data_IF_328829840071
#
_entry.id   IF_328829840071
#
_cell.length_a   1.000
_cell.length_b   1.000
_cell.length_c   1.000
_cell.angle_alpha   90.00
_cell.angle_beta   90.00
_cell.angle_gamma   90.00
#
_symmetry.space_group_name_H-M   'P 1'
#
loop_
_entity.id
_entity.type
_entity.pdbx_description
1 polymer ?
#
# COMPACT_ATOMS: atom_id res chain seq x y z
N UNK A 1 0.65 16.58 16.43
CA UNK A 1 -0.12 16.46 15.05
C UNK A 1 1.04 16.84 13.87
N UNK A 2 1.97 16.88 13.39
CA UNK A 2 2.33 16.49 12.07
C UNK A 2 1.25 16.57 11.18
N UNK A 3 0.86 17.51 10.40
CA UNK A 3 0.09 16.59 8.98
C UNK A 3 0.91 16.48 8.15
N UNK A 4 1.30 14.87 7.74
CA UNK A 4 1.89 14.21 6.57
C UNK A 4 1.20 14.78 5.31
N UNK A 5 1.42 16.30 5.22
CA UNK A 5 0.84 16.67 3.77
C UNK A 5 1.89 16.51 2.55
N UNK A 6 1.27 15.19 2.20
CA UNK A 6 2.29 14.85 1.15
C UNK A 6 1.95 15.35 -0.27
N UNK A 7 2.62 16.66 -0.56
CA UNK A 7 2.30 17.64 -2.17
C UNK A 7 1.61 16.84 -2.67
N UNK A 8 0.78 17.27 -3.82
CA UNK A 8 0.16 16.88 -4.89
C UNK A 8 1.38 17.21 -6.06
N UNK A 9 2.46 16.00 -6.06
CA UNK A 9 3.43 16.92 -6.50
C UNK A 9 3.61 16.82 -8.42
N UNK A 10 3.86 18.18 -8.55
CA UNK A 10 3.23 18.41 -10.18
C UNK A 10 4.35 17.28 -10.92
N UNK A 11 3.33 17.26 -12.32
CA UNK A 11 4.31 16.64 -13.51
C UNK A 11 4.93 17.66 -14.20
N UNK A 12 6.59 17.02 -13.35
CA UNK A 12 7.96 17.76 -13.86
C UNK A 12 7.91 18.71 -15.04
N UNK A 13 7.83 19.80 -15.69
CA UNK A 13 8.14 20.53 -16.69
C UNK A 13 8.73 19.36 -18.06
N UNK A 14 8.54 19.72 -19.04
CA UNK A 14 9.44 18.80 -20.37
C UNK A 14 10.67 19.51 -20.35
N UNK A 15 11.95 19.45 -19.68
CA UNK A 15 13.39 20.23 -19.76
C UNK A 15 13.59 20.02 -21.06
N UNK A 16 14.15 21.17 -21.88
CA UNK A 16 14.15 21.00 -23.13
C UNK A 16 15.82 20.35 -22.95
N UNK A 17 15.76 19.37 -24.21
CA UNK A 17 16.93 18.66 -24.45
C UNK A 17 17.70 19.14 -25.51
N UNK A 18 18.44 20.12 -25.06
CA UNK A 18 19.78 20.05 -26.42
C UNK A 18 21.00 18.59 -25.85
N UNK A 19 21.11 18.08 -26.21
CA UNK A 19 22.44 16.85 -26.07
C UNK A 19 21.51 15.76 -25.45
N UNK A 20 21.73 14.81 -26.08
CA UNK A 20 21.84 13.24 -25.87
C UNK A 20 20.83 12.59 -25.56
N UNK A 21 20.11 11.07 -25.44
CA UNK A 21 19.35 10.82 -24.66
C UNK A 21 19.61 10.93 -22.88
N UNK A 22 19.13 11.27 -22.35
CA UNK A 22 19.39 12.01 -21.16
C UNK A 22 18.28 10.21 -20.08
N UNK A 23 19.69 9.19 -19.88
CA UNK A 23 19.23 8.16 -19.49
C UNK A 23 19.10 8.38 -17.81
N UNK A 24 17.94 8.45 -17.18
CA UNK A 24 17.77 7.70 -15.85
C UNK A 24 18.54 6.88 -15.19
N UNK A 25 19.36 7.41 -14.32
CA UNK A 25 19.76 6.53 -13.85
C UNK A 25 19.67 5.34 -13.16
N UNK A 26 20.43 3.97 -13.52
CA UNK A 26 19.86 2.49 -13.47
C UNK A 26 19.83 2.76 -12.05
N UNK A 27 19.01 2.06 -11.35
CA UNK A 27 19.06 1.52 -10.02
C UNK A 27 20.15 0.49 -9.32
N UNK A 28 21.02 1.36 -8.62
CA UNK A 28 22.26 0.83 -8.08
C UNK A 28 22.23 -0.37 -7.19
N UNK A 29 21.02 -0.39 -6.23
CA UNK A 29 20.89 -2.00 -5.34
C UNK A 29 19.58 -2.65 -5.23
N UNK A 30 19.47 -3.73 -5.46
CA UNK A 30 18.63 -4.90 -5.12
C UNK A 30 18.50 -4.59 -3.40
N UNK A 31 17.30 -4.67 -2.71
CA UNK A 31 17.20 -5.27 -1.44
C UNK A 31 17.14 -6.94 -1.67
N UNK A 32 18.38 -7.42 -2.04
CA UNK A 32 18.18 -8.99 -1.45
C UNK A 32 18.01 -9.64 -0.05
N UNK A 33 17.38 -11.05 0.03
CA UNK A 33 16.28 -11.09 1.13
C UNK A 33 18.12 -11.18 1.92
N UNK A 34 17.44 -11.13 3.60
CA UNK A 34 18.88 -11.40 4.19
C UNK A 34 17.92 -12.00 5.66
N UNK A 35 18.24 -13.22 5.63
CA UNK A 35 17.73 -14.27 7.16
C UNK A 35 18.21 -13.03 8.18
N UNK A 36 16.30 -12.96 8.73
CA UNK A 36 16.86 -12.73 10.31
C UNK A 36 17.62 -13.27 11.28
N UNK A 37 18.44 -12.65 12.11
CA UNK A 37 18.90 -12.80 13.35
C UNK A 37 17.98 -13.37 14.04
N UNK A 38 17.97 -14.38 14.30
CA UNK A 38 16.91 -14.66 15.92
C UNK A 38 17.79 -14.64 17.13
N UNK A 39 17.39 -14.19 18.26
CA UNK A 39 17.73 -14.48 19.60
C UNK A 39 18.43 -15.45 19.86
N UNK A 40 19.47 -15.12 21.10
CA UNK A 40 20.75 -16.35 21.48
C UNK A 40 19.44 -16.83 22.89
N UNK A 41 18.78 -16.29 23.21
CA UNK A 41 17.60 -16.14 24.13
C UNK A 41 16.92 -17.85 24.27
N UNK A 42 17.13 -18.93 25.22
CA UNK A 42 16.69 -20.14 24.75
C UNK A 42 14.95 -20.63 24.86
N UNK A 43 14.83 -18.94 25.50
CA UNK A 43 13.02 -19.20 26.26
C UNK A 43 12.49 -18.61 25.54
N UNK A 44 13.40 -17.52 25.09
CA UNK A 44 12.69 -16.65 23.69
C UNK A 44 12.34 -17.55 22.00
N UNK A 45 13.16 -17.98 21.87
CA UNK A 45 13.36 -19.55 20.93
C UNK A 45 12.47 -20.10 20.92
N UNK A 46 11.94 -21.05 22.07
CA UNK A 46 10.86 -21.65 22.60
C UNK A 46 9.37 -21.15 22.20
N UNK A 47 9.54 -19.97 22.90
CA UNK A 47 7.99 -19.36 22.31
C UNK A 47 8.15 -18.90 20.60
N UNK A 48 9.16 -18.22 20.68
CA UNK A 48 8.88 -17.98 19.02
C UNK A 48 8.75 -19.01 17.98
N UNK A 49 9.35 -19.88 18.68
CA UNK A 49 9.31 -20.86 17.68
C UNK A 49 8.09 -21.46 17.07
N UNK A 50 7.27 -21.79 18.46
CA UNK A 50 5.84 -21.87 18.24
C UNK A 50 5.08 -20.78 17.48
N UNK A 51 5.46 -19.84 17.48
CA UNK A 51 4.51 -18.33 16.91
C UNK A 51 4.77 -18.76 15.36
N UNK A 52 6.32 -18.72 14.97
CA UNK A 52 6.70 -19.43 13.67
C UNK A 52 5.54 -20.76 12.88
N UNK A 53 5.92 -21.29 13.76
CA UNK A 53 5.40 -22.63 13.20
C UNK A 53 3.67 -22.42 13.16
N UNK A 54 2.68 -21.95 13.50
CA UNK A 54 1.86 -21.40 13.78
C UNK A 54 1.32 -20.23 12.58
N UNK A 55 2.67 -19.65 12.10
CA UNK A 55 2.14 -18.75 10.99
C UNK A 55 2.84 -19.55 9.63
N UNK A 56 3.68 -20.09 9.80
CA UNK A 56 3.77 -20.78 8.70
C UNK A 56 2.79 -21.55 8.41
N UNK A 57 2.01 -22.83 9.25
CA UNK A 57 1.10 -23.36 8.92
C UNK A 57 -0.43 -22.40 8.27
N UNK A 58 -0.86 -21.36 8.72
CA UNK A 58 -1.46 -20.49 8.10
C UNK A 58 -1.17 -19.90 6.90
N UNK A 59 0.39 -19.48 6.49
CA UNK A 59 0.83 -18.86 5.49
C UNK A 59 0.38 -20.65 4.10
N UNK A 60 0.78 -21.62 5.21
CA UNK A 60 0.51 -22.77 4.00
C UNK A 60 -0.53 -22.55 3.57
N UNK A 61 -1.95 -22.71 4.14
CA UNK A 61 -2.87 -23.28 3.92
C UNK A 61 -3.91 -21.82 3.13
N UNK A 62 -2.67 -20.82 2.82
CA UNK A 62 -3.41 -19.58 2.54
C UNK A 62 -3.69 -20.00 1.01
N UNK A 63 -4.37 -19.19 -0.15
CA UNK A 63 -4.23 -18.71 -1.18
C UNK A 63 -4.63 -17.39 -1.72
N UNK A 64 -4.28 -16.67 -2.73
CA UNK A 64 -4.61 -15.54 -3.15
C UNK A 64 -5.99 -15.47 -3.42
N UNK A 65 -6.69 -14.44 -3.05
CA UNK A 65 -8.35 -14.87 -3.63
C UNK A 65 -9.15 -15.30 -2.47
N UNK A 66 -8.49 -15.83 -1.42
CA UNK A 66 -9.33 -16.66 -0.19
C UNK A 66 -9.47 -15.39 0.70
N UNK A 67 -10.42 -15.83 1.64
CA UNK A 67 -10.65 -14.62 2.90
C UNK A 67 -8.81 -14.67 3.39
N UNK A 68 -8.10 -13.57 3.97
CA UNK A 68 -7.20 -13.71 4.73
C UNK A 68 -7.19 -13.87 6.11
N UNK A 69 -6.16 -14.76 6.77
CA UNK A 69 -6.53 -15.33 8.24
C UNK A 69 -5.70 -14.59 8.96
N UNK A 70 -6.00 -14.64 10.02
CA UNK A 70 -5.41 -13.69 11.54
C UNK A 70 -4.80 -14.79 12.37
N UNK A 71 -3.92 -14.36 13.05
CA UNK A 71 -3.17 -14.49 14.00
C UNK A 71 -3.25 -13.43 15.08
N UNK A 72 -3.94 -13.61 16.18
CA UNK A 72 -4.05 -12.23 17.46
C UNK A 72 -3.01 -12.78 17.98
N UNK A 73 -1.84 -11.16 18.14
CA UNK A 73 -0.57 -11.72 18.81
C UNK A 73 -1.02 -10.51 20.11
N UNK A 74 -1.75 -10.16 20.53
CA UNK A 74 -2.20 -9.00 21.43
C UNK A 74 -1.64 -9.38 22.66
N UNK A 75 -1.65 -10.57 23.22
CA UNK A 75 -1.16 -10.67 24.59
C UNK A 75 0.19 -11.82 24.36
N UNK A 76 1.13 -11.35 23.70
CA UNK A 76 1.96 -12.61 23.56
C UNK A 76 3.64 -12.79 24.43
N UNK A 77 2.87 -11.33 25.05
CA UNK A 77 4.11 -11.19 26.11
C UNK A 77 5.28 -10.58 25.89
N UNK A 78 6.37 -10.05 26.04
CA UNK A 78 7.54 -9.05 25.77
C UNK A 78 8.47 -10.10 25.16
N UNK A 79 8.60 -11.51 25.96
CA UNK A 79 9.51 -12.06 25.32
C UNK A 79 9.06 -12.45 23.56
N UNK A 80 7.45 -13.06 23.43
CA UNK A 80 6.90 -13.28 22.00
C UNK A 80 7.12 -12.03 21.15
N UNK A 81 6.74 -10.74 21.74
CA UNK A 81 6.63 -9.48 20.77
C UNK A 81 8.30 -9.34 20.17
N UNK A 82 8.90 -9.12 21.35
CA UNK A 82 10.37 -8.88 20.83
C UNK A 82 11.39 -10.16 19.76
N UNK A 83 10.61 -11.45 19.91
CA UNK A 83 11.32 -12.32 19.12
C UNK A 83 10.27 -11.96 17.90
N UNK A 84 9.16 -11.52 17.60
CA UNK A 84 8.52 -11.07 16.49
C UNK A 84 8.87 -10.31 15.74
N UNK A 85 9.58 -8.58 16.59
CA UNK A 85 10.19 -7.77 15.98
C UNK A 85 11.58 -8.22 15.37
N UNK A 86 12.30 -8.79 16.03
CA UNK A 86 13.77 -9.42 14.91
C UNK A 86 13.39 -10.64 14.15
N UNK A 87 12.28 -11.05 14.02
CA UNK A 87 11.97 -12.58 13.47
C UNK A 87 11.53 -12.03 12.09
N UNK A 88 9.87 -11.15 12.20
CA UNK A 88 9.39 -10.46 11.02
C UNK A 88 10.63 -10.03 10.38
N UNK A 89 11.37 -8.55 10.90
CA UNK A 89 11.58 -7.82 10.29
C UNK A 89 10.41 -6.70 9.78
N UNK A 90 10.76 -5.49 8.81
CA UNK A 90 9.91 -4.82 8.30
C UNK A 90 10.24 -5.14 6.64
N UNK A 91 9.27 -5.38 5.44
CA UNK A 91 9.42 -5.68 4.77
C UNK A 91 9.21 -3.95 3.95
N UNK A 92 9.04 -3.95 3.00
CA UNK A 92 8.86 -2.82 1.76
C UNK A 92 7.15 -1.87 1.69
N UNK A 93 6.27 -2.64 2.24
CA UNK A 93 4.84 -1.73 2.16
C UNK A 93 4.48 -1.77 3.56
N UNK A 94 3.75 -0.83 3.57
CA UNK A 94 3.18 -0.34 4.67
C UNK A 94 1.90 0.59 4.26
N UNK A 95 0.91 0.28 5.26
CA UNK A 95 -1.00 0.95 5.02
C UNK A 95 -0.86 2.02 6.30
N UNK A 96 -1.76 3.00 5.98
CA UNK A 96 -1.93 3.65 7.19
C UNK A 96 -3.62 4.27 6.96
N UNK A 97 -4.30 3.56 7.94
CA UNK A 97 -6.14 4.12 7.88
C UNK A 97 -5.98 5.12 9.07
N UNK A 98 -6.82 6.29 8.54
CA UNK A 98 -6.93 7.55 9.21
C UNK A 98 -8.38 7.56 9.09
N UNK A 99 -9.03 6.61 10.27
CA UNK A 99 -10.14 6.74 11.22
C UNK A 99 -10.51 6.99 12.52
N UNK A 100 -11.58 6.88 13.32
CA UNK A 100 -11.98 6.73 14.82
C UNK A 100 -10.62 5.57 15.62
N UNK A 101 -10.67 5.02 14.72
CA UNK A 101 -9.76 3.91 15.33
C UNK A 101 -8.36 3.78 14.45
N UNK A 102 -7.30 4.24 14.35
CA UNK A 102 -6.35 4.64 13.85
C UNK A 102 -5.72 3.32 13.18
N UNK A 103 -5.13 2.44 12.30
CA UNK A 103 -4.99 1.46 11.77
C UNK A 103 -3.29 1.71 11.07
N UNK A 104 -2.29 0.34 11.69
CA UNK A 104 -1.05 0.91 10.85
C UNK A 104 -0.93 -1.01 10.51
N UNK A 105 -0.61 -1.20 9.69
CA UNK A 105 -0.22 -2.26 9.09
C UNK A 105 1.03 -2.16 8.17
N UNK A 106 2.00 -2.96 8.47
CA UNK A 106 3.53 -3.43 7.69
C UNK A 106 3.56 -4.80 7.29
N UNK A 107 3.49 -4.80 6.08
CA UNK A 107 3.95 -5.80 5.42
C UNK A 107 5.86 -6.50 5.90
N UNK A 108 6.24 -7.50 6.77
CA UNK A 108 7.23 -8.40 7.22
C UNK A 108 8.20 -8.48 5.70
N UNK A 109 9.26 -8.88 6.50
CA UNK A 109 9.89 -9.98 5.06
C UNK A 109 9.52 -10.93 4.10
N UNK A 110 8.87 -11.26 4.93
CA UNK A 110 8.04 -12.75 4.51
C UNK A 110 6.05 -12.04 3.79
N UNK A 111 6.25 -11.98 2.03
CA UNK A 111 5.93 -11.47 1.86
C UNK A 111 4.02 -11.95 1.81
N UNK A 112 3.52 -11.50 1.70
CA UNK A 112 1.68 -11.68 2.39
C UNK A 112 1.69 -12.18 3.88
N UNK A 113 2.38 -11.51 4.64
CA UNK A 113 2.91 -11.72 5.89
C UNK A 113 2.26 -10.31 6.72
N UNK A 114 1.34 -10.14 7.05
CA UNK A 114 1.02 -7.98 7.41
C UNK A 114 1.38 -8.39 9.32
N UNK A 115 1.60 -7.34 9.94
CA UNK A 115 1.45 -7.01 11.16
C UNK A 115 0.14 -5.58 11.10
N UNK A 116 -0.93 -6.16 11.93
CA UNK A 116 -1.90 -5.42 11.57
C UNK A 116 -2.12 -4.38 13.45
N UNK A 117 -1.92 -3.05 12.94
CA UNK A 117 -1.93 -2.66 14.82
C UNK A 117 -3.03 -2.08 14.56
N UNK A 118 -4.35 -1.93 15.75
CA UNK A 118 -5.28 -0.95 15.92
C UNK A 118 -4.67 -0.11 17.32
N UNK A 119 -5.08 0.68 16.64
CA UNK A 119 -4.75 2.01 18.35
C UNK A 119 -5.61 2.76 18.40
N UNK A 120 -5.90 3.44 19.59
CA UNK A 120 -6.65 4.35 20.01
C UNK A 120 -6.41 5.44 19.44
N UNK A 121 -7.03 7.16 19.60
CA UNK A 121 -7.49 7.88 19.16
C UNK A 121 -5.88 8.93 19.72
N UNK A 122 -5.63 8.42 20.90
CA UNK A 122 -4.80 8.54 22.12
C UNK A 122 -3.50 8.56 22.11
N UNK A 123 -2.93 7.06 21.14
CA UNK A 123 -2.24 6.19 20.67
C UNK A 123 -1.64 5.17 21.16
N UNK A 124 -2.30 4.69 22.13
CA UNK A 124 -2.14 3.19 23.10
C UNK A 124 -2.98 2.63 21.60
N UNK A 125 -2.00 1.00 21.72
CA UNK A 125 -2.10 -0.38 20.91
C UNK A 125 -3.31 -0.66 22.10
N UNK A 126 -4.38 -0.92 21.06
CA UNK A 126 -5.70 -2.21 21.11
C UNK A 126 -5.49 -2.93 20.97
N UNK A 127 -5.18 -3.59 19.82
CA UNK A 127 -5.12 -4.71 18.94
C UNK A 127 -3.69 -5.08 18.37
N UNK A 128 -3.37 -6.24 18.34
CA UNK A 128 -2.21 -6.06 17.20
C UNK A 128 -2.44 -7.76 17.05
N UNK A 129 -2.05 -8.06 15.61
CA UNK A 129 -2.82 -9.20 15.06
C UNK A 129 -1.66 -9.33 13.86
N UNK A 130 -1.24 -10.85 13.78
CA UNK A 130 -0.80 -11.21 12.28
C UNK A 130 -1.90 -11.39 11.13
N UNK A 131 -1.65 -10.84 10.04
CA UNK A 131 -2.46 -11.24 8.87
C UNK A 131 -2.02 -11.91 7.71
N UNK A 132 -2.51 -12.97 7.45
CA UNK A 132 -1.82 -13.67 6.13
C UNK A 132 -2.72 -13.41 4.93
N UNK A 133 -2.42 -12.30 4.08
CA UNK A 133 -3.23 -12.27 3.03
C UNK A 133 -2.54 -11.09 1.85
N UNK A 134 -3.37 -11.08 0.75
CA UNK A 134 -2.40 -10.68 -0.69
C UNK A 134 -2.03 -9.23 -0.16
N UNK A 135 -3.08 -8.66 0.41
CA UNK A 135 -3.21 -7.26 1.37
C UNK A 135 -4.10 -7.36 2.42
N UNK A 136 -3.62 -6.67 3.79
CA UNK A 136 -4.68 -7.19 4.91
C UNK A 136 -5.99 -6.46 4.25
N UNK A 137 -6.91 -7.15 5.04
CA UNK A 137 -8.62 -7.29 5.15
C UNK A 137 -8.90 -5.50 4.54
N UNK A 138 -8.76 -4.88 5.95
CA UNK A 138 -8.46 -3.46 6.40
C UNK A 138 -8.58 -2.90 5.11
N UNK A 139 -7.53 -2.60 3.99
CA UNK A 139 -7.31 -1.74 2.83
C UNK A 139 -9.05 -2.27 1.98
N UNK A 140 -9.25 -3.18 1.65
CA UNK A 140 -10.36 -3.23 1.19
C UNK A 140 -11.90 -2.84 1.63
N UNK A 141 -11.81 -3.04 3.10
CA UNK A 141 -13.04 -3.11 3.94
C UNK A 141 -12.92 -1.40 4.09
N UNK A 142 -11.83 -1.10 4.22
CA UNK A 142 -11.85 0.56 4.72
C UNK A 142 -11.54 1.54 3.53
N UNK A 143 -10.76 1.47 2.98
CA UNK A 143 -10.45 2.39 1.78
C UNK A 143 -11.48 3.67 0.90
N UNK A 144 -12.60 3.02 0.99
CA UNK A 144 -13.78 3.99 1.00
C UNK A 144 -14.95 4.39 1.82
N UNK A 145 -14.59 4.21 3.13
CA UNK A 145 -15.12 4.43 4.43
C UNK A 145 -15.75 6.27 4.28
N UNK A 146 -15.22 6.74 3.46
CA UNK A 146 -15.48 8.21 3.60
C UNK A 146 -15.94 8.35 2.20
N UNK A 147 -15.97 7.99 1.13
CA UNK A 147 -16.59 7.94 -0.23
C UNK A 147 -18.10 8.56 -0.15
N UNK A 148 -17.85 8.88 -1.05
CA UNK A 148 -19.38 9.74 -1.73
C UNK A 148 -19.32 9.60 -2.87
N UNK A 149 -20.63 9.87 -3.56
CA UNK A 149 -20.60 10.14 -5.21
C UNK A 149 -20.37 11.54 -5.51
N UNK A 150 -19.66 11.74 -6.59
CA UNK A 150 -19.00 13.25 -6.66
C UNK A 150 -19.92 13.77 -8.39
N UNK A 151 -20.54 14.33 -7.82
CA UNK A 151 -21.24 15.43 -8.91
C UNK A 151 -20.62 16.08 -9.49
N UNK A 152 -21.18 15.65 -10.95
CA UNK A 152 -20.39 16.41 -12.03
C UNK A 152 -20.39 17.92 -12.32
N UNK A 153 -19.35 18.92 -12.12
CA UNK A 153 -19.75 19.94 -12.39
C UNK A 153 -20.18 20.28 -13.78
N UNK A 154 -20.85 21.56 -13.69
CA UNK A 154 -21.43 22.61 -14.69
C UNK A 154 -20.21 22.99 -15.58
N UNK A 155 -20.23 22.81 -16.91
CA UNK A 155 -18.97 22.92 -17.83
C UNK A 155 -18.91 24.83 -17.71
N UNK A 156 -20.03 26.05 -17.36
CA UNK A 156 -19.78 27.11 -17.15
C UNK A 156 -19.73 27.56 -15.52
N UNK A 157 -19.23 26.75 -14.60
CA UNK A 157 -18.44 26.78 -13.20
C UNK A 157 -17.52 26.36 -13.04
N UNK A 158 -16.16 25.85 -14.08
CA UNK A 158 -14.82 25.61 -14.07
C UNK A 158 -13.89 26.98 -14.19
N UNK A 159 -13.07 26.41 -13.38
CA UNK A 159 -12.21 27.81 -13.02
C UNK A 159 -11.42 27.99 -14.10
N UNK A 160 -10.94 28.90 -14.32
CA UNK A 160 -9.62 29.68 -15.62
C UNK A 160 -8.21 28.24 -15.34
N UNK A 161 -8.03 27.93 -16.55
CA UNK A 161 -7.26 27.38 -16.94
C UNK A 161 -7.67 25.71 -16.90
N UNK A 162 -8.44 25.13 -16.20
CA UNK A 162 -9.11 23.79 -15.95
C UNK A 162 -10.29 23.61 -17.12
N UNK A 163 -8.97 22.22 -18.07
CA UNK A 163 -9.73 22.24 -19.44
C UNK A 163 -9.84 20.12 -19.63
N UNK A 164 -8.75 19.99 -18.99
CA UNK A 164 -8.81 18.20 -18.84
C UNK A 164 -9.27 17.53 -18.31
N UNK A 165 -8.93 17.86 -17.25
CA UNK A 165 -9.96 17.38 -15.70
C UNK A 165 -11.06 17.19 -15.52
N UNK A 166 -11.85 17.94 -16.10
CA UNK A 166 -13.39 17.61 -16.04
C UNK A 166 -13.61 16.10 -16.78
N UNK A 167 -13.00 15.98 -18.36
CA UNK A 167 -13.13 14.49 -18.43
C UNK A 167 -13.06 13.71 -18.16
N UNK A 168 -11.73 13.77 -17.49
CA UNK A 168 -11.14 12.37 -16.68
C UNK A 168 -11.55 12.30 -15.13
N UNK A 169 -12.30 13.42 -15.00
CA UNK A 169 -13.71 13.12 -14.01
C UNK A 169 -14.54 12.11 -14.68
N UNK A 170 -15.22 12.89 -15.34
CA UNK A 170 -16.56 12.13 -16.04
C UNK A 170 -16.29 10.51 -16.49
N UNK A 171 -15.03 10.44 -16.94
CA UNK A 171 -14.27 8.88 -17.01
C UNK A 171 -14.30 7.79 -16.05
N UNK A 172 -14.05 8.48 -14.71
CA UNK A 172 -14.07 8.05 -13.47
C UNK A 172 -15.39 7.76 -13.26
N UNK A 173 -15.93 9.05 -12.83
CA UNK A 173 -17.36 8.71 -12.99
C UNK A 173 -18.58 7.45 -13.32
N UNK A 174 -17.87 7.65 -14.80
CA UNK A 174 -18.39 6.59 -15.11
C UNK A 174 -18.11 4.87 -15.36
N UNK A 175 -16.79 4.86 -14.97
CA UNK A 175 -16.15 3.99 -14.60
C UNK A 175 -16.70 3.38 -13.30
N UNK A 176 -16.76 3.86 -12.28
CA UNK A 176 -17.25 3.82 -10.59
C UNK A 176 -18.81 3.38 -10.74
N UNK A 177 -19.73 3.81 -11.57
CA UNK A 177 -20.94 3.33 -11.13
C UNK A 177 -21.45 2.28 -11.81
N UNK A 178 -20.02 1.20 -12.74
CA UNK A 178 -20.57 0.54 -13.38
C UNK A 178 -19.47 -1.04 -12.92
N UNK A 179 -18.36 -0.49 -11.87
CA UNK A 179 -17.44 -1.56 -11.17
C UNK A 179 -18.32 -2.05 -10.07
N UNK A 180 -17.94 -3.30 -10.15
CA UNK A 180 -18.05 -4.80 -9.06
C UNK A 180 -16.65 -4.94 -8.63
N UNK A 181 -16.51 -5.56 -7.42
CA UNK A 181 -15.44 -5.97 -6.94
C UNK A 181 -14.99 -7.00 -7.47
N UNK A 182 -13.90 -7.36 -8.05
CA UNK A 182 -13.38 -8.27 -8.56
C UNK A 182 -13.16 -8.03 -9.79
N UNK A 183 -13.57 -7.07 -10.72
CA UNK A 183 -13.66 -6.31 -12.45
C UNK A 183 -12.23 -6.06 -12.61
N UNK A 184 -11.85 -6.35 -13.72
CA UNK A 184 -10.20 -5.58 -14.15
C UNK A 184 -10.13 -4.19 -14.07
N UNK A 185 -9.47 -4.02 -13.24
CA UNK A 185 -8.89 -2.59 -13.17
C UNK A 185 -8.84 -2.03 -14.27
N UNK A 186 -9.37 -0.58 -14.15
CA UNK A 186 -9.55 0.36 -15.34
C UNK A 186 -8.49 1.54 -14.77
N UNK A 187 -7.25 1.61 -15.90
CA UNK A 187 -6.19 3.21 -15.41
C UNK A 187 -6.60 4.05 -16.20
N UNK A 188 -6.38 5.60 -15.43
CA UNK A 188 -6.13 6.50 -15.92
C UNK A 188 -4.73 6.52 -16.24
N UNK A 189 -3.46 7.44 -17.03
CA UNK A 189 -2.26 7.37 -17.12
C UNK A 189 -2.15 9.27 -16.99
N UNK A 190 -2.07 9.51 -16.12
CA UNK A 190 -2.28 11.00 -16.00
C UNK A 190 -0.79 11.74 -16.51
N UNK A 191 0.07 11.06 -16.71
CA UNK A 191 1.58 11.31 -16.94
C UNK A 191 1.40 11.41 -18.56
N UNK A 192 0.43 10.88 -19.58
CA UNK A 192 0.70 10.74 -20.87
C UNK A 192 -0.65 11.82 -21.85
N UNK A 193 -1.75 12.45 -20.26
CA UNK A 193 -2.21 13.39 -20.77
C UNK A 193 -1.95 15.11 -20.75
N UNK A 194 -2.47 16.04 -21.54
CA UNK A 194 -1.58 17.36 -21.60
C UNK A 194 -2.34 18.20 -20.42
N UNK A 195 -1.98 17.54 -19.13
CA UNK A 195 -2.64 18.51 -17.77
C UNK A 195 -2.06 19.67 -17.42
N UNK A 196 -2.42 20.73 -17.55
CA UNK A 196 -1.97 22.08 -16.46
C UNK A 196 -1.71 21.62 -15.28
N UNK A 197 -1.10 22.60 -14.83
CA UNK A 197 -1.08 22.37 -13.31
C UNK A 197 -2.63 23.10 -12.33
N UNK A 198 -3.25 23.82 -13.20
CA UNK A 198 -4.79 24.05 -13.26
C UNK A 198 -5.69 22.77 -12.85
N UNK A 199 -5.60 21.97 -13.93
CA UNK A 199 -6.55 20.72 -14.12
C UNK A 199 -5.84 19.57 -12.77
N UNK A 200 -4.28 19.65 -12.33
CA UNK A 200 -4.07 18.40 -11.06
C UNK A 200 -4.67 18.81 -10.14
N UNK A 201 -4.66 20.40 -9.80
CA UNK A 201 -5.19 20.76 -8.32
C UNK A 201 -6.73 21.03 -8.50
N UNK A 202 -7.40 21.23 -9.47
CA UNK A 202 -9.07 21.01 -9.62
C UNK A 202 -8.81 19.73 -9.47
N UNK A 203 -8.49 18.47 -9.97
CA UNK A 203 -9.04 17.12 -10.43
C UNK A 203 -8.88 16.91 -9.03
N UNK A 204 -7.37 17.25 -8.20
CA UNK A 204 -7.36 16.58 -6.69
C UNK A 204 -7.89 17.40 -5.35
N UNK A 205 -8.70 18.59 -5.93
CA UNK A 205 -9.80 19.02 -5.25
C UNK A 205 -10.94 18.26 -5.54
N UNK A 206 -11.70 17.99 -6.28
CA UNK A 206 -13.05 17.13 -6.59
C UNK A 206 -12.63 16.05 -6.24
N UNK A 207 -11.17 14.98 -6.30
CA UNK A 207 -11.26 13.54 -5.86
C UNK A 207 -11.11 13.54 -4.30
N UNK A 208 -10.70 14.70 -3.72
CA UNK A 208 -9.97 14.83 -2.14
C UNK A 208 -9.31 13.55 -1.61
N UNK A 209 -9.12 13.81 -0.71
CA UNK A 209 -8.06 12.42 0.14
C UNK A 209 -9.26 11.84 0.96
N UNK A 210 -8.59 10.08 0.71
CA UNK A 210 -9.64 9.33 1.89
C UNK A 210 -8.31 9.00 2.47
N UNK A 211 -9.35 7.76 3.76
CA UNK A 211 -8.82 7.33 4.96
C UNK A 211 -7.48 7.10 4.42
N UNK A 212 -7.04 5.96 3.53
CA UNK A 212 -6.09 5.29 3.52
C UNK A 212 -4.96 5.44 2.76
N UNK A 213 -4.05 5.57 2.95
CA UNK A 213 -2.65 5.52 2.00
C UNK A 213 -1.91 4.08 2.16
N UNK A 214 -1.46 3.36 1.41
CA UNK A 214 -0.73 2.76 0.60
C UNK A 214 0.86 3.14 0.52
N UNK A 215 1.98 2.56 0.90
CA UNK A 215 3.49 3.47 1.00
C UNK A 215 4.16 1.73 0.37
N UNK A 216 5.03 1.89 -0.50
CA UNK A 216 6.10 0.74 -0.87
C UNK A 216 7.37 1.66 -0.99
N UNK A 217 8.35 0.71 -0.04
CA UNK A 217 9.84 1.58 0.29
C UNK A 217 10.76 0.22 -0.85
N UNK A 218 11.30 0.49 -1.76
CA UNK A 218 11.94 -0.14 -3.14
C UNK A 218 11.93 -0.02 -4.19
N UNK A 219 12.21 -1.01 -5.07
CA UNK A 219 12.25 -0.82 -6.53
C UNK A 219 11.19 -0.12 -6.81
N UNK A 220 10.69 0.79 -7.34
CA UNK A 220 9.25 1.21 -7.94
C UNK A 220 8.49 1.96 -6.68
N UNK A 221 9.36 2.31 -6.19
CA UNK A 221 8.49 3.11 -5.01
C UNK A 221 7.28 3.45 -5.43
N UNK A 222 5.98 3.55 -4.65
CA UNK A 222 5.20 3.88 -5.04
C UNK A 222 4.14 4.80 -3.77
N UNK A 223 3.65 5.35 -4.04
CA UNK A 223 2.74 6.23 -2.84
C UNK A 223 1.03 6.10 -3.96
N UNK A 224 0.53 5.40 -2.89
CA UNK A 224 -0.69 4.97 -3.32
C UNK A 224 -1.87 5.93 -2.09
N UNK A 225 -2.92 6.07 -2.61
CA UNK A 225 -3.94 7.34 -2.04
C UNK A 225 -5.62 6.86 -2.21
N UNK A 226 -6.17 6.24 -1.39
CA UNK A 226 -7.73 6.18 -1.94
C UNK A 226 -8.22 7.53 -2.27
N UNK A 227 -9.10 7.69 -2.74
CA UNK A 227 -9.68 9.07 -2.89
C UNK A 227 -11.05 8.70 -1.95
N UNK A 228 -12.07 9.99 -2.75
CA UNK A 228 -13.27 10.56 -1.60
C UNK A 228 -14.37 10.18 -2.69
N UNK A 229 -13.63 9.88 -4.21
CA UNK A 229 -14.36 8.65 -5.05
C UNK A 229 -14.42 7.23 -5.14
N UNK A 230 -15.39 6.32 -4.88
CA UNK A 230 -15.32 4.71 -4.28
C UNK A 230 -14.63 4.35 -5.48
N UNK A 231 -13.95 3.36 -5.13
CA UNK A 231 -13.09 2.39 -6.05
C UNK A 231 -11.88 3.24 -6.68
N UNK A 232 -11.79 4.72 -6.35
CA UNK A 232 -10.57 5.37 -6.69
C UNK A 232 -9.47 5.52 -6.48
N UNK A 233 -8.20 5.34 -6.72
CA UNK A 233 -7.08 5.38 -6.33
C UNK A 233 -6.06 6.08 -6.96
N UNK A 234 -4.94 7.41 -6.72
CA UNK A 234 -4.09 7.83 -6.83
C UNK A 234 -3.27 7.13 -6.71
N UNK A 235 -2.39 6.47 -7.90
CA UNK A 235 -1.27 5.89 -7.59
C UNK A 235 -0.62 6.35 -8.51
N UNK A 236 1.23 7.09 -7.53
CA UNK A 236 2.13 7.19 -8.18
C UNK A 236 3.52 6.84 -7.72
N UNK A 237 4.25 6.61 -8.98
CA UNK A 237 5.66 5.95 -9.15
C UNK A 237 6.82 6.71 -8.96
N UNK A 238 7.83 6.46 -8.08
CA UNK A 238 8.92 7.66 -7.74
C UNK A 238 9.89 6.51 -8.48
N UNK A 239 11.11 7.17 -9.21
CA UNK A 239 12.13 6.86 -8.93
C UNK A 239 13.42 6.72 -7.69
N UNK A 240 14.29 6.25 -8.03
CA UNK A 240 15.65 6.28 -6.97
C UNK A 240 16.01 7.65 -6.18
N UNK A 241 16.12 8.80 -7.56
CA UNK A 241 15.89 10.26 -6.73
C UNK A 241 14.72 10.77 -6.39
N UNK A 242 13.04 10.35 -6.19
CA UNK A 242 12.14 10.65 -5.69
C UNK A 242 11.32 11.82 -6.89
N UNK A 243 12.21 11.50 -7.97
CA UNK A 243 11.53 11.87 -8.93
C UNK A 243 9.95 11.00 -9.65
N UNK A 244 9.13 11.80 -9.66
CA UNK A 244 7.53 11.29 -9.91
C UNK A 244 8.18 10.80 -11.44
N UNK A 245 7.71 9.39 -12.02
CA UNK A 245 7.61 8.92 -12.92
C UNK A 245 6.21 8.38 -14.04
N UNK A 246 5.52 7.86 -12.79
CA UNK A 246 4.22 8.01 -13.39
C UNK A 246 2.89 8.45 -12.00
N UNK A 247 2.01 8.81 -12.71
CA UNK A 247 1.03 9.36 -12.19
C UNK A 247 -0.60 8.68 -13.17
N UNK A 248 -1.08 7.40 -11.98
CA UNK A 248 -2.29 7.07 -12.43
C UNK A 248 -3.36 7.67 -11.44
N UNK A 249 -4.73 7.17 -12.36
CA UNK A 249 -5.88 7.04 -11.53
C UNK A 249 -6.59 6.10 -11.64
N UNK A 250 -6.45 4.97 -10.81
CA UNK A 250 -7.22 3.56 -10.86
C UNK A 250 -8.52 3.09 -10.58
N UNK A 251 -9.80 2.95 -10.86
CA UNK A 251 -10.63 2.46 -10.45
C UNK A 251 -10.75 0.75 -10.21
N UNK A 252 -10.24 0.60 -8.78
CA UNK A 252 -10.06 -1.09 -8.83
C UNK A 252 -10.47 -0.89 -6.92
N UNK A 253 -10.71 -2.24 -6.43
CA UNK A 253 -10.85 -2.59 -4.99
C UNK A 253 -9.44 -2.05 -4.45
N UNK A 254 -8.54 -3.07 -4.71
CA UNK A 254 -7.00 -2.20 -4.29
C UNK A 254 -6.19 -2.27 -5.57
N UNK A 255 -5.27 -1.61 -5.94
CA UNK A 255 -4.36 -1.45 -6.79
C UNK A 255 -3.26 -2.68 -6.75
N UNK A 256 -3.03 -3.44 -7.80
CA UNK A 256 -2.65 -4.80 -7.60
C UNK A 256 -0.82 -4.45 -7.53
N UNK A 257 -0.54 -3.63 -7.48
CA UNK A 257 1.09 -3.19 -7.16
C UNK A 257 1.40 -3.08 -5.82
N UNK A 258 0.26 -3.20 -5.07
CA UNK A 258 -0.08 -2.93 -3.45
C UNK A 258 -0.09 -4.58 -2.73
N UNK A 259 -0.42 -5.69 -4.04
CA UNK A 259 -0.89 -7.09 -3.34
C UNK A 259 0.68 -7.54 -3.84
N UNK A 260 0.68 -8.84 -2.47
CA UNK A 260 1.41 -9.88 -2.80
C UNK A 260 1.39 -11.01 -3.96
N UNK A 261 1.91 -11.36 -4.71
CA UNK A 261 1.58 -12.67 -5.80
C UNK A 261 1.40 -14.11 -4.78
N UNK A 262 0.84 -14.79 -5.23
CA UNK A 262 0.73 -16.11 -5.11
C UNK A 262 2.15 -16.67 -4.68
N UNK A 263 3.18 -16.96 -5.78
CA UNK A 263 3.90 -17.23 -5.80
C UNK A 263 4.78 -16.37 -4.52
N UNK A 264 4.80 -15.61 -4.77
CA UNK A 264 5.93 -14.62 -3.00
C UNK A 264 5.48 -15.06 -1.78
N UNK A 265 4.15 -15.40 -1.93
CA UNK A 265 3.99 -15.86 -0.58
C UNK A 265 4.02 -17.56 -0.50
N UNK A 266 4.17 -18.40 -1.75
CA UNK A 266 4.90 -19.78 -1.52
C UNK A 266 6.17 -19.51 -1.05
N UNK A 267 6.73 -18.74 -1.50
CA UNK A 267 8.50 -18.42 -1.66
C UNK A 267 8.68 -18.19 -0.28
N UNK A 268 8.00 -16.94 0.47
CA UNK A 268 7.77 -16.81 2.26
C UNK A 268 7.83 -17.85 2.64
N UNK A 269 6.83 -18.88 1.90
CA UNK A 269 6.57 -20.20 2.91
C UNK A 269 7.66 -20.99 3.04
N UNK A 270 8.96 -21.25 2.14
CA UNK A 270 9.94 -21.69 2.60
C UNK A 270 10.69 -21.19 3.08
N UNK A 271 11.03 -19.95 2.85
CA UNK A 271 12.12 -19.09 3.96
C UNK A 271 11.83 -19.19 5.17
N UNK A 272 10.28 -19.43 5.73
CA UNK A 272 10.35 -19.59 7.09
C UNK A 272 10.20 -20.43 7.38
N UNK A 273 10.21 -22.13 6.75
CA UNK A 273 10.44 -23.62 6.91
C UNK A 273 12.03 -23.11 7.10
N UNK A 274 12.92 -22.74 6.69
CA UNK A 274 14.39 -22.40 6.19
C UNK A 274 14.66 -21.85 7.86
N UNK A 275 14.14 -20.59 8.40
CA UNK A 275 13.99 -20.20 9.38
C UNK A 275 14.16 -20.78 10.99
N UNK A 276 12.60 -21.97 10.71
CA UNK A 276 12.34 -22.97 11.58
C UNK A 276 13.71 -23.96 11.69
N UNK A 277 14.04 -24.49 10.64
CA UNK A 277 15.49 -25.85 10.57
C UNK A 277 16.42 -25.48 10.83
N UNK A 278 16.58 -23.89 10.51
CA UNK A 278 17.99 -23.41 11.63
C UNK A 278 17.94 -23.41 13.19
N UNK A 279 16.73 -23.77 13.50
CA UNK A 279 16.65 -23.33 14.97
C UNK A 279 16.13 -24.20 15.91
N UNK A 280 15.55 -25.28 15.09
CA UNK A 280 14.77 -26.82 15.74
C UNK A 280 15.70 -27.30 16.55
#
# INVERSE_FOLDING_TARGET
MKRIAIPIVEASRPVAVEGGPDYLPLPEEMATYTAPSLPDDPEMLRRGGQLLAAIELEMAAYRVGNPNRTLDITDVGDLGRRFLDEALGKGEVGIRYRGDTPIRAEESIFAGLWRVRYLREDGPLLRDTLEVGDIPRMAREMAFATAADVDLPDAGALPPGVVNAPHVLAELAAKVRVFQSGDASHMVNLSLLPMSPEDFSWLGGMLGEGPLAIFSRGYGTCRIRSTRLRYTWWVQYYNSSDLLILNTLEVTDVPLVACAAQEDVEDSVARIREVREVYA
#
